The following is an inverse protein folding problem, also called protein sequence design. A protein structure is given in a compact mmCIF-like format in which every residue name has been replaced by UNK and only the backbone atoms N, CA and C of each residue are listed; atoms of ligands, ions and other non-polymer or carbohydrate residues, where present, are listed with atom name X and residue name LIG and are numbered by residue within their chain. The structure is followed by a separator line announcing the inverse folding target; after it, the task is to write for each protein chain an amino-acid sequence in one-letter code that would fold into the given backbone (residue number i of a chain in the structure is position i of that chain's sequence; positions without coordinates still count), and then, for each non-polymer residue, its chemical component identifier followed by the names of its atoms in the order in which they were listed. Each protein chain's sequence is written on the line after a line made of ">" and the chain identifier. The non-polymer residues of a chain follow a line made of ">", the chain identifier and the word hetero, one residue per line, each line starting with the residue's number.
data_IF_574137422044
#
_entry.id   IF_574137422044
#
_cell.length_a   1.000
_cell.length_b   1.000
_cell.length_c   1.000
_cell.angle_alpha   90.00
_cell.angle_beta   90.00
_cell.angle_gamma   90.00
#
_symmetry.space_group_name_H-M   'P 1'
#
loop_
_entity.id
_entity.type
_entity.pdbx_description
1 polymer ?
#
# COMPACT_ATOMS: atom_id res chain seq x y z
N UNK A 1 6.73 -19.32 -0.03
CA UNK A 1 7.41 -18.14 0.06
C UNK A 1 6.53 -16.94 0.11
N UNK A 2 5.76 -16.35 1.32
CA UNK A 2 4.40 -15.86 1.06
C UNK A 2 4.85 -14.79 1.92
N UNK A 3 5.35 -13.46 1.04
CA UNK A 3 5.79 -12.36 1.51
C UNK A 3 5.02 -11.46 0.29
N UNK A 4 4.79 -10.05 1.37
CA UNK A 4 4.15 -9.12 0.13
C UNK A 4 4.44 -8.99 -1.37
N UNK A 5 6.31 -8.88 -1.33
CA UNK A 5 6.92 -8.81 -1.94
C UNK A 5 6.67 -10.23 -3.58
N UNK A 6 5.76 -10.78 -3.18
CA UNK A 6 5.49 -12.22 -4.32
C UNK A 6 4.26 -11.98 -4.51
N UNK A 7 3.57 -11.86 -3.52
CA UNK A 7 2.06 -12.48 -4.23
C UNK A 7 1.45 -10.73 -4.84
N UNK A 8 1.96 -9.57 -4.03
CA UNK A 8 0.59 -8.10 -4.79
C UNK A 8 -0.33 -8.13 -4.29
N UNK A 9 -0.88 -9.07 -3.13
CA UNK A 9 -2.62 -9.22 -3.46
C UNK A 9 -2.72 -8.18 -2.42
N UNK A 10 -2.05 -7.87 -1.33
CA UNK A 10 -2.19 -6.67 -0.34
C UNK A 10 -2.40 -5.25 -1.40
N UNK A 11 -1.65 -5.13 -2.33
CA UNK A 11 -1.30 -3.78 -2.82
C UNK A 11 -2.43 -3.86 -4.52
N UNK A 12 -3.14 -4.95 -4.78
CA UNK A 12 -4.44 -4.82 -5.56
C UNK A 12 -5.89 -5.16 -4.96
N UNK A 13 -5.72 -5.72 -3.57
CA UNK A 13 -7.13 -5.84 -3.41
C UNK A 13 -7.57 -4.91 -2.03
N UNK A 14 -6.84 -4.03 -1.46
CA UNK A 14 -7.24 -3.33 -0.54
C UNK A 14 -7.13 -1.85 -1.13
N UNK A 15 -7.90 -1.00 -0.38
CA UNK A 15 -8.30 0.47 -0.30
C UNK A 15 -7.21 0.61 1.26
N UNK A 16 -6.60 1.49 1.18
CA UNK A 16 -5.30 2.10 1.87
C UNK A 16 -5.40 3.17 2.51
N UNK A 17 -5.96 3.34 3.99
CA UNK A 17 -6.49 4.78 4.43
C UNK A 17 -5.23 4.63 5.84
N UNK A 18 -4.69 5.65 5.93
CA UNK A 18 -3.81 5.83 7.22
C UNK A 18 -3.98 7.56 7.66
N UNK A 19 -3.24 7.79 8.74
CA UNK A 19 -2.99 9.37 9.56
C UNK A 19 -1.89 10.02 8.20
N UNK A 20 -2.22 11.19 8.33
CA UNK A 20 -1.39 12.02 7.80
C UNK A 20 -0.25 12.63 8.23
N UNK A 21 -0.05 11.43 9.38
CA UNK A 21 1.23 12.03 10.47
C UNK A 21 2.11 11.08 9.96
N UNK A 22 1.88 9.61 9.22
CA UNK A 22 2.76 9.15 8.57
C UNK A 22 3.32 9.33 7.30
N UNK A 23 2.96 10.54 6.69
CA UNK A 23 3.57 10.67 5.81
C UNK A 23 5.06 11.58 6.18
N UNK A 24 6.02 11.39 4.85
CA UNK A 24 7.43 12.14 4.93
C UNK A 24 7.40 13.51 5.30
N UNK A 25 6.60 14.42 4.70
CA UNK A 25 5.94 16.22 4.98
C UNK A 25 5.58 16.19 6.44
N UNK A 26 4.71 15.11 7.06
CA UNK A 26 4.66 15.08 8.66
C UNK A 26 5.02 14.71 9.57
N UNK A 27 6.38 13.93 9.21
CA UNK A 27 7.68 13.59 10.31
C UNK A 27 7.18 12.00 10.51
N UNK A 28 6.49 11.37 9.53
CA UNK A 28 6.53 9.88 9.22
C UNK A 28 7.62 9.35 7.95
N UNK A 29 7.11 8.54 7.46
CA UNK A 29 8.19 7.85 6.21
C UNK A 29 7.49 7.78 4.82
N UNK A 30 6.30 7.35 4.85
CA UNK A 30 5.30 7.07 3.90
C UNK A 30 5.82 8.25 2.56
N UNK A 31 6.12 7.97 1.55
CA UNK A 31 6.38 9.02 0.60
C UNK A 31 4.85 9.95 -0.07
N UNK A 32 5.08 10.93 0.58
CA UNK A 32 3.65 12.07 -0.16
C UNK A 32 3.31 12.00 -1.28
N UNK A 33 4.24 11.90 -2.40
CA UNK A 33 4.13 11.51 -4.12
C UNK A 33 3.45 10.57 -4.25
N UNK A 34 3.64 9.69 -3.19
CA UNK A 34 2.50 8.15 -3.52
C UNK A 34 0.91 7.93 -3.12
N UNK A 35 0.90 9.23 -2.72
CA UNK A 35 -0.81 9.46 -1.70
C UNK A 35 -1.61 10.48 -2.02
N UNK A 36 -2.96 10.55 -1.68
CA UNK A 36 -3.63 11.42 -1.71
C UNK A 36 -4.43 11.91 -0.78
N UNK A 37 -4.62 13.44 0.25
CA UNK A 37 -5.27 13.41 0.65
C UNK A 37 -6.71 13.20 0.89
N UNK A 38 -7.35 12.79 1.67
CA UNK A 38 -9.00 11.97 1.92
C UNK A 38 -9.63 13.13 3.08
N UNK A 39 -9.28 13.55 3.81
CA UNK A 39 -9.74 14.25 4.74
C UNK A 39 -8.16 15.17 5.58
N UNK A 40 -8.74 16.45 6.26
CA UNK A 40 -7.56 16.94 7.38
C UNK A 40 -6.45 16.46 8.13
N UNK A 41 -6.98 14.52 8.44
CA UNK A 41 -6.14 13.95 9.16
C UNK A 41 -6.38 12.29 8.45
N UNK A 42 -6.49 11.97 7.43
CA UNK A 42 -6.15 11.12 6.49
C UNK A 42 -6.10 11.14 5.04
N UNK A 43 -4.68 10.18 5.24
CA UNK A 43 -4.53 9.97 3.58
C UNK A 43 -4.60 8.79 3.09
N UNK A 44 -4.71 8.53 2.03
CA UNK A 44 -4.75 7.34 1.19
C UNK A 44 -3.54 7.01 0.13
N UNK A 45 -2.93 5.67 0.03
CA UNK A 45 -2.52 5.33 -1.07
C UNK A 45 -3.14 5.73 -2.76
N UNK A 46 -2.34 6.20 -3.64
CA UNK A 46 -2.82 6.57 -4.65
C UNK A 46 -2.78 4.98 -5.69
N UNK A 47 -4.26 4.93 -6.41
CA UNK A 47 -4.64 3.89 -6.95
C UNK A 47 -5.75 3.20 -6.38
N UNK A 48 -5.75 2.98 -4.78
CA UNK A 48 -6.85 2.09 -3.78
C UNK A 48 -7.88 2.95 -3.94
N UNK A 49 -8.14 3.45 -4.48
CA UNK A 49 -9.03 4.54 -4.53
C UNK A 49 -10.55 4.03 -5.50
N UNK A 50 -10.21 2.99 -6.56
CA UNK A 50 -11.06 2.86 -7.34
C UNK A 50 -10.56 1.29 -7.51
N UNK A 51 -11.54 0.39 -8.56
CA UNK A 51 -11.59 -0.99 -8.84
C UNK A 51 -11.19 -0.90 -10.56
N UNK A 52 -10.38 -1.51 -10.98
CA UNK A 52 -9.60 -2.63 -10.09
C UNK A 52 -8.59 -1.98 -9.10
N UNK A 53 -8.37 -1.76 -7.93
CA UNK A 53 -7.55 -1.66 -7.08
C UNK A 53 -5.65 -2.05 -7.06
N UNK A 54 -5.02 -0.84 -8.11
CA UNK A 54 -3.56 -0.96 -7.74
C UNK A 54 -2.93 -0.13 -6.94
N UNK A 55 -2.72 -0.12 -6.01
CA UNK A 55 -1.55 0.61 -5.22
C UNK A 55 -0.24 1.62 -6.34
N UNK A 56 0.03 2.65 -5.91
CA UNK A 56 1.12 2.82 -6.85
C UNK A 56 2.27 2.66 -6.49
N UNK A 57 2.40 2.27 -5.44
CA UNK A 57 3.80 1.43 -5.06
C UNK A 57 3.63 0.11 -5.47
N UNK A 58 2.73 -0.49 -6.08
CA UNK A 58 3.24 -1.79 -7.02
C UNK A 58 3.70 -1.50 -8.12
N UNK A 59 4.80 -2.45 -7.82
CA UNK A 59 5.95 -2.98 -9.20
C UNK A 59 5.73 -4.27 -9.26
N UNK A 60 5.81 -4.33 -10.86
CA UNK A 60 5.58 -5.89 -11.82
C UNK A 60 4.16 -5.56 -11.84
N UNK A 61 4.04 -6.89 -11.88
CA UNK A 61 2.12 -7.72 -12.19
C UNK A 61 1.55 -8.43 -11.70
N UNK A 62 0.89 -8.77 -10.79
CA UNK A 62 -0.07 -9.31 -10.38
C UNK A 62 -0.37 -10.83 -10.87
N UNK A 63 -0.11 -12.05 -11.06
CA UNK A 63 0.07 -13.38 -10.84
C UNK A 63 1.47 -13.60 -11.48
N UNK A 64 2.36 -12.49 -11.72
CA UNK A 64 3.82 -12.51 -11.83
C UNK A 64 4.81 -12.40 -10.82
N UNK A 65 5.61 -11.49 -11.43
CA UNK A 65 6.81 -11.52 -10.31
C UNK A 65 6.02 -9.64 -10.00
N UNK A 66 5.86 -9.69 -8.72
CA UNK A 66 5.83 -8.12 -8.01
C UNK A 66 6.66 -7.81 -7.03
N UNK A 67 6.82 -6.58 -6.24
CA UNK A 67 6.92 -5.92 -5.33
C UNK A 67 6.56 -4.45 -4.72
N UNK A 68 6.23 -4.45 -3.44
CA UNK A 68 6.04 -3.07 -3.19
C UNK A 68 7.32 -2.09 -3.05
N UNK A 69 7.16 -1.11 -4.07
CA UNK A 69 8.54 0.09 -4.27
C UNK A 69 8.86 0.58 -2.92
N UNK A 70 7.80 0.63 -2.28
CA UNK A 70 8.15 1.74 -0.73
C UNK A 70 8.38 0.44 0.36
N UNK A 71 8.61 -0.83 0.45
CA UNK A 71 8.35 -1.94 1.60
C UNK A 71 8.59 -1.46 2.60
N UNK A 72 9.76 -1.09 2.68
CA UNK A 72 10.64 -0.55 4.23
C UNK A 72 10.05 0.88 4.80
N UNK A 73 8.89 1.62 4.06
CA UNK A 73 8.25 2.95 4.19
C UNK A 73 6.60 2.63 4.17
N UNK A 74 6.70 1.70 4.91
CA UNK A 74 4.99 1.39 4.24
C UNK A 74 4.05 1.95 5.09
N UNK A 75 3.02 2.08 4.56
CA UNK A 75 1.75 2.85 6.07
C UNK A 75 1.98 1.91 7.13
N UNK A 76 1.14 2.17 8.34
CA UNK A 76 0.38 1.21 9.35
C UNK A 76 -0.41 0.24 8.93
N UNK A 77 -1.00 0.52 7.90
CA UNK A 77 -2.19 -0.50 7.42
C UNK A 77 -1.57 -1.45 7.07
N UNK A 78 -0.62 -1.24 5.42
CA UNK A 78 0.57 -2.64 5.42
C UNK A 78 1.52 -3.05 5.73
N UNK A 79 1.57 -2.49 7.22
CA UNK A 79 2.56 -3.61 7.62
C UNK A 79 1.86 -4.63 9.16
N UNK A 80 0.83 -3.90 9.24
CA UNK A 80 -0.48 -4.97 9.80
C UNK A 80 -0.59 -6.35 8.98
N UNK A 81 -0.90 -6.12 7.54
CA UNK A 81 -1.77 -7.17 6.84
C UNK A 81 -0.45 -8.52 6.72
N UNK A 82 -1.26 -9.37 7.43
CA UNK A 82 -0.65 -10.80 7.80
C UNK A 82 -0.26 -11.12 5.92
N UNK A 83 0.62 -11.99 6.02
CA UNK A 83 0.95 -12.78 4.91
C UNK A 83 -0.05 -14.32 5.12
N UNK A 84 -0.59 -14.25 3.73
CA UNK A 84 -1.66 -15.73 3.68
C UNK A 84 -2.74 -15.12 4.03
N UNK A 85 -3.05 -13.85 4.27
CA UNK A 85 -4.45 -13.00 4.05
C UNK A 85 -5.37 -13.81 3.11
N UNK A 86 -6.56 -13.89 3.27
CA UNK A 86 -7.64 -14.47 1.97
C UNK A 86 -7.30 -13.38 0.85
N UNK A 87 -6.65 -12.60 1.19
CA UNK A 87 -5.88 -11.58 -0.46
C UNK A 87 -5.09 -12.53 -1.47
N UNK A 88 -4.21 -13.08 -0.56
CA UNK A 88 -3.36 -14.15 -0.98
C UNK A 88 -3.56 -15.51 -1.49
N UNK A 89 -4.92 -16.14 -1.66
CA UNK A 89 -5.35 -16.78 -2.49
C UNK A 89 -5.72 -17.04 -3.75
#
# INVERSE_FOLDING_TARGET
>A
MDDCQHCGACCAAYRVDFSVQELESAGGQVPDGLTVAVSHSICRMRGTDHLPVRCAALTGTVGGRVACGIYEWRPAPCHELQIGSPACE
#
